data_IF_328871450244
#
_entry.id   IF_328871450244
#
_cell.length_a   1.000
_cell.length_b   1.000
_cell.length_c   1.000
_cell.angle_alpha   90.00
_cell.angle_beta   90.00
_cell.angle_gamma   90.00
#
_symmetry.space_group_name_H-M   'P 1'
#
loop_
_entity.id
_entity.type
_entity.pdbx_description
1 polymer ?
#
# COMPACT_ATOMS: atom_id res chain seq x y z
N UNK A 1 -18.77 -1.02 -16.62
CA UNK A 1 -17.62 -1.64 -16.07
C UNK A 1 -17.92 -2.55 -15.34
N UNK A 2 -17.32 -4.04 -15.43
CA UNK A 2 -17.23 -4.65 -14.20
C UNK A 2 -17.38 -4.37 -12.99
N UNK A 3 -17.54 -4.92 -11.96
CA UNK A 3 -17.75 -4.16 -10.54
C UNK A 3 -16.38 -5.03 -9.89
N UNK A 4 -15.31 -4.37 -10.51
CA UNK A 4 -14.09 -4.85 -9.54
C UNK A 4 -14.09 -4.73 -8.28
N UNK A 5 -13.73 -5.72 -7.54
CA UNK A 5 -13.90 -5.64 -5.95
C UNK A 5 -12.62 -5.47 -5.68
N UNK A 6 -11.65 -5.14 -4.65
CA UNK A 6 -10.23 -5.22 -4.35
C UNK A 6 -10.66 -5.21 -3.04
N UNK A 7 -9.39 -6.18 -2.56
CA UNK A 7 -9.16 -6.64 -0.86
C UNK A 7 -7.95 -6.17 -0.81
N UNK A 8 -7.39 -5.80 0.60
CA UNK A 8 -6.11 -5.79 1.24
C UNK A 8 -6.09 -6.71 2.54
N UNK A 9 -5.13 -7.45 2.90
CA UNK A 9 -5.43 -8.16 4.11
C UNK A 9 -3.72 -8.36 4.68
N UNK A 10 -3.32 -8.59 5.68
CA UNK A 10 -2.40 -8.52 6.26
C UNK A 10 -2.06 -10.18 7.01
N UNK A 11 -1.72 -10.98 6.36
CA UNK A 11 -1.85 -12.31 7.45
C UNK A 11 -3.55 -12.69 6.93
N UNK A 12 -4.10 -12.99 8.16
CA UNK A 12 -5.61 -13.10 8.24
C UNK A 12 -6.74 -12.28 8.49
N UNK A 13 -5.28 -10.78 8.85
CA UNK A 13 -6.30 -9.62 8.99
C UNK A 13 -6.95 -8.82 7.79
N UNK A 14 -8.17 -8.80 7.33
CA UNK A 14 -8.42 -8.10 6.11
C UNK A 14 -8.63 -6.44 7.04
N UNK A 15 -7.59 -5.69 5.46
CA UNK A 15 -7.66 -4.02 5.83
C UNK A 15 -7.92 -3.22 5.44
N UNK A 16 -8.20 -3.61 3.75
CA UNK A 16 -9.26 -3.05 2.71
C UNK A 16 -10.30 -3.66 2.00
N UNK A 17 -11.33 -3.19 1.77
CA UNK A 17 -12.07 -3.65 0.68
C UNK A 17 -12.75 -2.27 0.33
N UNK A 18 -12.85 -2.39 -1.36
CA UNK A 18 -13.99 -1.35 -1.77
C UNK A 18 -14.26 -2.10 -3.50
N UNK A 19 -15.30 -1.39 -3.74
CA UNK A 19 -15.18 -1.39 -5.34
C UNK A 19 -15.02 -0.26 -6.07
N UNK A 20 -14.73 -0.49 -7.82
CA UNK A 20 -14.37 0.66 -7.98
C UNK A 20 -15.56 2.14 -8.12
N UNK A 21 -16.84 1.62 -7.50
CA UNK A 21 -18.49 2.57 -7.26
C UNK A 21 -17.66 3.35 -5.92
N UNK A 22 -16.81 2.94 -5.19
CA UNK A 22 -16.31 3.95 -4.05
C UNK A 22 -15.31 4.77 -4.34
N UNK A 23 -14.64 5.42 -5.82
CA UNK A 23 -14.08 5.86 -5.93
C UNK A 23 -14.52 7.21 -6.36
N UNK A 24 -14.11 8.61 -5.60
CA UNK A 24 -14.02 10.13 -5.60
C UNK A 24 -13.88 10.39 -7.57
N UNK A 25 -13.28 9.82 -7.69
CA UNK A 25 -12.68 10.18 -9.60
C UNK A 25 -12.51 8.93 -10.25
N UNK A 26 -13.63 8.97 -11.25
CA UNK A 26 -13.42 7.62 -12.20
C UNK A 26 -12.13 7.54 -12.54
N UNK A 27 -12.01 6.31 -13.39
CA UNK A 27 -10.88 5.97 -14.02
C UNK A 27 -10.76 6.66 -15.29
N UNK A 28 -12.05 6.84 -15.93
CA UNK A 28 -11.86 7.80 -17.11
C UNK A 28 -12.01 9.45 -16.43
N UNK A 29 -12.40 9.59 -15.63
CA UNK A 29 -11.86 11.17 -14.94
C UNK A 29 -10.45 11.16 -15.00
N UNK A 30 -9.26 10.73 -14.16
CA UNK A 30 -7.97 10.46 -14.37
C UNK A 30 -7.37 10.32 -15.50
N UNK A 31 -7.61 9.40 -16.18
CA UNK A 31 -6.99 9.63 -17.86
C UNK A 31 -7.18 10.87 -18.25
N UNK A 32 -7.95 11.61 -18.50
CA UNK A 32 -8.98 13.12 -18.85
C UNK A 32 -7.75 13.57 -17.95
N UNK A 33 -7.49 13.72 -16.92
CA UNK A 33 -6.71 15.36 -15.94
C UNK A 33 -5.91 14.86 -16.41
N UNK A 34 -5.09 13.46 -16.15
CA UNK A 34 -3.68 13.41 -16.71
C UNK A 34 -2.83 14.03 -18.05
N UNK A 35 -4.04 13.44 -18.81
CA UNK A 35 -3.81 13.55 -20.33
C UNK A 35 -4.05 15.17 -20.36
N UNK A 36 -4.35 16.15 -19.66
CA UNK A 36 -4.54 17.38 -19.63
C UNK A 36 -3.22 18.41 -19.09
N UNK A 37 -2.47 17.76 -18.50
CA UNK A 37 -1.35 17.98 -17.53
C UNK A 37 -0.19 17.72 -18.01
N UNK A 38 0.07 16.37 -18.82
CA UNK A 38 0.94 15.39 -19.43
C UNK A 38 0.66 14.75 -20.24
N UNK A 39 1.88 14.22 -21.22
CA UNK A 39 1.52 13.30 -22.68
C UNK A 39 1.67 11.79 -21.96
N UNK A 40 0.85 11.31 -21.84
CA UNK A 40 0.57 9.74 -21.86
C UNK A 40 0.87 9.00 -22.82
N UNK A 41 1.94 7.97 -22.76
CA UNK A 41 2.54 6.99 -23.68
C UNK A 41 2.02 5.90 -23.43
N UNK A 42 2.20 4.74 -24.14
CA UNK A 42 1.91 3.25 -24.41
C UNK A 42 2.58 2.91 -23.01
N UNK A 43 2.30 2.10 -22.01
CA UNK A 43 2.83 1.81 -21.55
C UNK A 43 2.94 2.04 -19.90
N UNK A 44 2.38 3.69 -20.20
CA UNK A 44 2.37 4.05 -18.75
C UNK A 44 1.26 3.62 -17.61
N UNK A 45 1.68 3.33 -16.48
CA UNK A 45 1.16 2.43 -15.28
C UNK A 45 0.68 3.90 -14.45
N UNK A 46 -1.03 4.13 -14.24
CA UNK A 46 -1.87 4.93 -13.59
C UNK A 46 -2.13 4.21 -12.44
N UNK A 47 -1.57 4.56 -11.04
CA UNK A 47 -2.02 4.44 -9.93
C UNK A 47 -3.41 5.30 -9.23
N UNK A 48 -5.06 4.86 -9.61
CA UNK A 48 -6.02 5.03 -9.03
C UNK A 48 -6.22 5.33 -7.90
N UNK A 49 -5.40 5.61 -6.46
CA UNK A 49 -5.33 5.97 -5.44
C UNK A 49 -5.59 4.29 -4.65
N UNK A 50 -6.29 4.80 -3.36
CA UNK A 50 -6.51 3.36 -2.20
C UNK A 50 -7.42 3.84 -1.82
N UNK A 51 -8.51 2.63 -1.03
CA UNK A 51 -9.15 2.64 -0.08
C UNK A 51 -9.13 2.97 0.96
N UNK A 52 -10.07 3.31 2.00
CA UNK A 52 -9.83 3.08 3.55
C UNK A 52 -8.97 2.06 4.22
N UNK A 53 -8.69 2.30 5.35
CA UNK A 53 -8.26 0.95 5.71
C UNK A 53 -6.69 0.90 5.51
N UNK A 54 -6.20 1.97 5.30
CA UNK A 54 -4.10 1.84 5.67
C UNK A 54 -4.15 2.39 7.06
N UNK A 55 -2.71 1.39 7.30
CA UNK A 55 -2.22 1.58 8.64
C UNK A 55 -2.38 2.74 9.32
N UNK A 56 -2.18 4.33 8.44
CA UNK A 56 -1.79 5.47 9.14
C UNK A 56 -2.37 6.39 9.50
N UNK A 57 -2.38 5.90 11.33
CA UNK A 57 -3.56 6.17 11.98
C UNK A 57 -4.75 5.39 12.21
N UNK A 58 -4.01 4.55 12.11
CA UNK A 58 -4.65 3.21 13.03
C UNK A 58 -3.94 2.77 14.27
N UNK A 59 -4.43 2.14 15.24
CA UNK A 59 -3.86 1.64 16.22
C UNK A 59 -2.80 0.25 15.68
N UNK A 60 -3.61 -0.44 14.56
CA UNK A 60 -2.67 -1.35 14.35
C UNK A 60 -1.27 -0.79 13.95
N UNK A 61 -1.06 0.31 13.64
CA UNK A 61 0.80 0.71 13.51
C UNK A 61 1.16 0.28 11.68
N UNK A 62 1.90 0.37 11.60
CA UNK A 62 3.06 -0.04 10.14
C UNK A 62 3.56 -1.26 10.24
N UNK A 63 3.14 -1.84 9.05
CA UNK A 63 3.77 -3.18 8.48
C UNK A 63 5.88 -3.29 9.12
N UNK A 64 5.66 -4.63 10.13
CA UNK A 64 6.57 -5.26 10.32
C UNK A 64 7.34 -6.38 9.41
N UNK A 65 8.51 -7.08 9.74
CA UNK A 65 9.44 -8.14 9.37
C UNK A 65 8.46 -9.28 9.71
N UNK A 66 8.21 -10.05 8.38
CA UNK A 66 7.77 -11.49 8.82
C UNK A 66 6.27 -11.04 8.04
N UNK A 67 5.57 -9.95 8.53
CA UNK A 67 4.59 -9.83 8.12
C UNK A 67 3.86 -10.09 6.40
N UNK A 68 2.93 -10.58 5.59
CA UNK A 68 3.02 -11.10 4.19
C UNK A 68 1.57 -10.01 4.38
N UNK A 69 1.85 -9.32 2.95
CA UNK A 69 0.37 -8.59 2.67
C UNK A 69 -0.06 -9.15 1.34
N UNK A 70 -1.38 -9.61 1.20
CA UNK A 70 -2.13 -10.18 0.10
C UNK A 70 -3.42 -9.16 -0.48
N UNK A 71 -2.80 -8.76 -1.84
CA UNK A 71 -3.64 -7.56 -2.40
C UNK A 71 -4.76 -8.33 -3.49
N UNK A 72 -5.92 -8.82 -3.93
CA UNK A 72 -6.69 -9.03 -4.30
C UNK A 72 -6.82 -7.88 -5.44
N UNK A 73 -7.54 -8.48 -6.65
CA UNK A 73 -8.85 -7.82 -7.24
C UNK A 73 -9.45 -8.73 -7.92
N UNK A 74 -10.47 -8.54 -7.99
CA UNK A 74 -11.61 -9.99 -8.46
C UNK A 74 -11.17 -9.73 -9.70
N UNK A 75 -11.15 -11.09 -10.63
CA UNK A 75 -11.01 -11.28 -11.77
C UNK A 75 -9.74 -11.04 -12.42
N UNK A 76 -8.31 -10.04 -11.80
CA UNK A 76 -7.29 -10.30 -12.37
C UNK A 76 -6.03 -11.88 -11.53
N UNK A 77 -6.47 -11.03 -10.06
CA UNK A 77 -5.16 -12.01 -9.18
C UNK A 77 -5.12 -11.52 -7.83
N UNK A 78 -4.37 -12.34 -7.05
CA UNK A 78 -3.81 -12.19 -5.85
C UNK A 78 -2.45 -11.65 -6.26
N UNK A 79 -2.04 -10.70 -5.51
CA UNK A 79 -0.17 -10.20 -5.03
C UNK A 79 -0.04 -10.22 -3.87
N UNK A 80 1.10 -10.86 -3.66
CA UNK A 80 1.63 -11.93 -2.03
C UNK A 80 2.86 -11.01 -1.79
N UNK A 81 3.22 -10.08 -1.13
CA UNK A 81 4.21 -9.64 -0.70
C UNK A 81 4.40 -9.44 0.80
N UNK A 82 5.91 -10.64 1.16
CA UNK A 82 6.63 -10.55 1.99
C UNK A 82 7.11 -9.44 2.90
N UNK A 83 7.08 -8.75 3.97
CA UNK A 83 7.71 -7.72 4.18
C UNK A 83 9.07 -8.13 4.98
N UNK A 84 9.99 -7.58 4.62
CA UNK A 84 11.18 -7.85 5.04
C UNK A 84 11.85 -6.66 5.87
N UNK A 85 12.72 -6.85 7.14
CA UNK A 85 13.57 -5.65 7.12
C UNK A 85 14.98 -5.60 6.39
N UNK A 86 15.21 -4.79 6.42
CA UNK A 86 16.50 -4.29 5.47
C UNK A 86 17.66 -4.89 6.89
N UNK A 87 18.93 -4.54 6.71
CA UNK A 87 19.68 -5.43 7.62
C UNK A 87 20.28 -3.75 7.86
N UNK A 88 20.88 -3.98 9.45
CA UNK A 88 21.28 -2.30 9.93
C UNK A 88 22.65 -2.26 8.91
N UNK A 89 22.79 -0.90 8.19
CA UNK A 89 24.03 -0.59 7.90
C UNK A 89 25.37 -0.54 8.83
N UNK A 90 26.16 -0.88 8.40
CA UNK A 90 27.41 -0.70 9.58
C UNK A 90 27.87 0.36 9.08
N UNK A 91 28.03 1.32 9.87
CA UNK A 91 29.59 2.54 10.46
C UNK A 91 28.29 4.01 10.17
N UNK A 92 27.40 3.95 10.88
CA UNK A 92 26.44 5.15 10.88
C UNK A 92 26.64 6.35 10.94
N UNK A 93 26.78 6.75 9.75
CA UNK A 93 26.82 8.40 9.93
C UNK A 93 25.46 8.97 10.28
N UNK A 94 24.94 9.96 11.20
CA UNK A 94 23.85 10.63 11.83
C UNK A 94 22.46 10.89 10.88
N UNK A 95 23.01 10.34 9.83
CA UNK A 95 21.75 10.50 8.54
C UNK A 95 20.80 8.91 8.53
N UNK A 96 21.30 7.60 9.24
CA UNK A 96 21.19 6.52 9.26
C UNK A 96 20.70 5.79 10.77
N UNK A 97 20.60 6.64 11.30
CA UNK A 97 20.19 6.30 12.58
C UNK A 97 18.91 5.43 12.69
N UNK A 98 19.18 4.45 13.35
CA UNK A 98 17.79 3.29 13.93
C UNK A 98 16.72 4.23 14.12
N UNK A 99 15.21 3.57 13.18
CA UNK A 99 14.04 4.11 13.61
C UNK A 99 13.59 4.16 14.98
N UNK A 100 12.99 5.20 15.33
CA UNK A 100 13.12 5.32 16.50
C UNK A 100 11.59 4.62 17.42
N UNK A 101 12.42 3.89 19.08
CA UNK A 101 11.45 2.51 19.21
C UNK A 101 9.74 3.47 19.49
N UNK A 102 9.18 4.28 19.09
CA UNK A 102 8.28 4.87 19.01
C UNK A 102 6.86 4.43 18.64
N UNK A 103 7.16 3.82 17.31
CA UNK A 103 6.32 2.90 16.57
C UNK A 103 5.53 1.86 17.01
N UNK A 104 5.92 1.26 18.30
CA UNK A 104 5.35 -0.32 18.75
C UNK A 104 6.58 -0.64 19.89
N UNK A 105 6.30 -0.31 21.19
CA UNK A 105 7.38 -0.74 22.12
C UNK A 105 7.93 -1.83 22.01
N UNK A 106 9.21 -1.52 22.01
CA UNK A 106 10.28 -2.55 21.78
C UNK A 106 10.99 -2.73 23.22
N UNK A 107 10.27 -3.97 24.10
CA UNK A 107 10.46 -4.63 24.78
C UNK A 107 12.07 -5.67 24.24
N UNK A 108 13.45 -4.51 24.52
CA UNK A 108 14.41 -5.63 24.31
C UNK A 108 15.03 -6.23 25.99
N UNK A 109 15.21 -7.35 25.73
CA UNK A 109 15.45 -8.43 26.73
C UNK A 109 17.09 -7.86 26.77
#
# INVERSE_FOLDING_TARGET
>A
MEILRQTLSIGTEQLQEATAGDMIHSLWELIEYGSSIITLYPGDVVNNGTSGGTNAGSDRGYLQPGEVVSATIDGIGTLTLPAIAEAEPQGLSGAQLTPVCDYRNCNRN
#
